data_IF_664779238166
#
_entry.id   IF_664779238166
#
_cell.length_a   1.000
_cell.length_b   1.000
_cell.length_c   1.000
_cell.angle_alpha   90.00
_cell.angle_beta   90.00
_cell.angle_gamma   90.00
#
_symmetry.space_group_name_H-M   'P 1'
#
loop_
_entity.id
_entity.type
_entity.pdbx_description
1 polymer ?
#
# COMPACT_ATOMS: atom_id res chain seq x y z
N UNK A 1 51.43 -6.73 -12.95
CA UNK A 1 51.66 -8.39 -11.88
C UNK A 1 52.06 -7.39 -10.31
N UNK A 2 53.34 -6.89 -10.68
CA UNK A 2 53.58 -5.71 -10.05
C UNK A 2 52.60 -4.88 -9.19
N UNK A 3 51.61 -3.99 -9.88
CA UNK A 3 50.38 -3.11 -9.49
C UNK A 3 49.11 -3.90 -8.92
N UNK A 4 49.25 -5.35 -9.50
CA UNK A 4 48.32 -6.29 -8.48
C UNK A 4 48.85 -6.28 -7.52
N UNK A 5 50.37 -7.01 -7.19
CA UNK A 5 50.80 -7.29 -6.02
C UNK A 5 50.78 -5.85 -4.72
N UNK A 6 51.57 -5.00 -5.10
CA UNK A 6 50.98 -3.81 -4.28
C UNK A 6 49.75 -3.38 -3.75
N UNK A 7 47.89 -3.87 -5.04
CA UNK A 7 47.33 -3.16 -4.72
C UNK A 7 46.73 -5.01 -3.22
N UNK A 8 47.46 -5.73 -3.60
CA UNK A 8 46.60 -7.22 -2.86
C UNK A 8 47.45 -7.01 -1.56
N UNK A 9 48.70 -6.44 -1.48
CA UNK A 9 49.75 -6.19 0.11
C UNK A 9 49.01 -4.67 0.96
N UNK A 10 48.39 -4.13 0.10
CA UNK A 10 47.52 -2.75 0.77
C UNK A 10 46.41 -3.09 1.44
N UNK A 11 45.50 -4.08 0.41
CA UNK A 11 44.38 -4.56 1.05
C UNK A 11 44.59 -5.83 2.29
N UNK A 12 45.80 -7.02 2.34
CA UNK A 12 46.00 -7.38 3.37
C UNK A 12 46.62 -6.47 4.93
N UNK A 13 47.19 -5.61 4.40
CA UNK A 13 48.12 -4.75 5.27
C UNK A 13 46.58 -3.76 6.17
N UNK A 14 45.40 -3.06 5.26
CA UNK A 14 44.50 -2.56 5.83
C UNK A 14 43.67 -3.13 6.92
N UNK A 15 43.44 -4.86 6.09
CA UNK A 15 42.96 -5.92 6.78
C UNK A 15 44.21 -6.41 8.59
N UNK A 16 45.00 -5.99 8.43
CA UNK A 16 45.92 -6.46 9.53
C UNK A 16 45.46 -5.09 10.35
N UNK A 17 45.68 -4.41 10.35
CA UNK A 17 45.76 -2.95 11.24
C UNK A 17 43.96 -3.12 12.05
N UNK A 18 43.02 -3.08 10.57
CA UNK A 18 41.76 -3.44 11.14
C UNK A 18 41.72 -4.30 12.42
N UNK A 19 42.05 -5.44 12.24
CA UNK A 19 42.28 -6.49 13.69
C UNK A 19 42.83 -6.21 15.07
N UNK A 20 43.55 -5.32 15.05
CA UNK A 20 44.24 -4.85 16.30
C UNK A 20 43.48 -3.38 16.88
N UNK A 21 42.54 -3.27 16.38
CA UNK A 21 41.38 -2.08 17.04
C UNK A 21 40.05 -2.80 17.24
N UNK A 22 39.30 -2.93 18.08
CA UNK A 22 38.34 -3.53 18.42
C UNK A 22 37.11 -2.86 19.13
N UNK A 23 36.47 -1.71 18.35
CA UNK A 23 35.38 -0.76 18.37
C UNK A 23 34.42 -1.62 18.97
N UNK A 24 33.49 -1.41 19.92
CA UNK A 24 32.57 -1.83 20.31
C UNK A 24 31.62 -0.45 21.10
N UNK A 25 30.46 -0.49 20.18
CA UNK A 25 29.11 -0.02 20.34
C UNK A 25 28.63 -0.98 20.99
N UNK A 26 28.80 -0.50 22.77
CA UNK A 26 27.90 -1.68 23.53
C UNK A 26 26.07 -0.94 23.69
N UNK A 27 25.61 -1.59 22.03
CA UNK A 27 24.45 -1.39 22.10
C UNK A 27 23.75 -2.13 20.48
N UNK A 28 23.17 -3.02 20.61
CA UNK A 28 22.66 -3.92 20.09
C UNK A 28 21.26 -4.13 19.37
N UNK A 29 21.27 -2.87 18.00
CA UNK A 29 19.55 -2.13 17.49
C UNK A 29 19.32 -1.29 18.80
N UNK A 30 19.64 0.06 18.20
CA UNK A 30 18.61 1.16 19.24
C UNK A 30 17.35 1.67 19.15
N UNK A 31 16.26 1.20 19.10
CA UNK A 31 15.11 2.11 18.96
C UNK A 31 14.84 3.53 19.85
N UNK A 32 14.67 4.23 19.28
CA UNK A 32 14.41 5.58 19.76
C UNK A 32 13.00 6.48 19.26
N UNK A 33 12.67 7.34 20.07
CA UNK A 33 10.84 7.77 19.30
C UNK A 33 11.61 9.41 18.77
N UNK A 34 11.36 9.73 17.84
CA UNK A 34 11.36 10.63 17.00
C UNK A 34 11.38 12.27 17.99
N UNK A 35 12.43 12.88 17.76
CA UNK A 35 12.88 14.03 18.24
C UNK A 35 13.56 13.76 20.07
N UNK A 36 13.25 12.66 20.55
CA UNK A 36 14.76 11.87 21.52
C UNK A 36 16.36 11.70 20.74
N UNK A 37 17.01 11.76 22.02
CA UNK A 37 17.94 11.85 21.27
C UNK A 37 18.77 10.82 22.51
N UNK A 38 19.18 9.51 22.19
CA UNK A 38 20.14 8.38 22.82
C UNK A 38 21.66 9.30 22.90
N UNK A 39 22.07 8.48 24.32
CA UNK A 39 23.67 8.56 24.34
C UNK A 39 23.71 7.12 24.33
N UNK A 40 24.92 6.89 23.50
CA UNK A 40 25.44 5.85 23.20
C UNK A 40 26.77 5.33 23.28
N UNK A 41 26.96 4.54 24.56
CA UNK A 41 28.50 4.58 25.13
C UNK A 41 29.19 3.80 24.06
N UNK A 42 30.37 4.07 23.59
CA UNK A 42 31.43 3.85 22.35
C UNK A 42 32.74 3.25 23.45
N UNK A 43 33.20 2.18 23.14
CA UNK A 43 34.43 1.65 24.01
C UNK A 43 35.62 1.04 22.90
N UNK A 44 36.93 1.67 22.46
CA UNK A 44 37.93 1.24 21.49
C UNK A 44 39.29 1.00 22.46
N UNK A 45 39.37 -0.74 22.30
CA UNK A 45 40.76 -0.67 23.04
C UNK A 45 41.95 -0.42 21.64
N UNK A 46 42.42 0.05 22.40
CA UNK A 46 44.21 0.80 21.38
C UNK A 46 44.85 0.16 21.80
N UNK A 47 46.08 -0.74 20.90
CA UNK A 47 46.89 -1.14 21.43
C UNK A 47 48.27 -0.24 21.92
N UNK A 48 48.97 -1.00 22.26
CA UNK A 48 50.03 -0.16 23.46
C UNK A 48 51.04 0.47 22.31
N UNK A 49 51.01 -0.18 21.14
CA UNK A 49 52.35 0.68 19.89
C UNK A 49 51.97 1.49 18.95
N UNK A 50 50.57 1.79 19.42
CA UNK A 50 50.39 3.03 18.49
C UNK A 50 50.31 4.53 18.94
N UNK A 51 51.21 5.20 17.99
CA UNK A 51 51.42 6.78 18.07
C UNK A 51 50.95 7.45 17.27
N UNK A 52 49.34 7.86 17.91
CA UNK A 52 49.13 9.22 17.06
C UNK A 52 48.00 9.53 17.26
N UNK A 53 47.59 11.06 16.99
CA UNK A 53 46.03 10.84 17.46
C UNK A 53 44.87 10.33 16.79
N UNK A 54 44.12 10.03 17.20
CA UNK A 54 42.77 9.21 16.64
C UNK A 54 41.55 10.33 17.13
N UNK A 55 40.40 10.06 15.76
CA UNK A 55 39.32 11.15 16.25
C UNK A 55 38.08 9.84 15.29
N UNK A 56 37.15 10.62 15.45
CA UNK A 56 35.48 9.62 15.20
C UNK A 56 35.21 10.62 14.37
N UNK A 57 34.20 10.60 13.65
CA UNK A 57 33.49 10.68 12.56
C UNK A 57 32.17 9.93 12.61
N UNK A 58 30.83 9.86 12.83
CA UNK A 58 29.59 9.67 12.84
C UNK A 58 28.98 9.71 10.88
N UNK A 59 28.80 8.53 10.64
CA UNK A 59 27.85 8.96 9.37
C UNK A 59 26.50 8.31 9.48
N UNK A 60 25.40 8.88 9.12
CA UNK A 60 23.99 8.44 9.18
C UNK A 60 24.14 7.57 7.36
N UNK A 61 23.63 6.89 7.38
CA UNK A 61 22.70 6.38 5.98
C UNK A 61 21.80 7.11 5.53
N UNK A 62 21.42 7.75 6.29
CA UNK A 62 19.93 8.32 5.87
C UNK A 62 19.61 9.76 6.95
N UNK A 63 20.52 10.98 6.65
CA UNK A 63 20.17 11.83 7.93
C UNK A 63 19.03 12.52 7.96
N UNK A 64 18.23 12.42 7.56
CA UNK A 64 16.63 12.30 7.63
C UNK A 64 16.26 12.00 8.43
N UNK A 65 16.54 10.60 8.76
CA UNK A 65 15.56 9.49 9.77
C UNK A 65 16.82 9.80 11.19
N UNK A 66 17.74 9.64 11.25
CA UNK A 66 18.52 10.10 11.85
C UNK A 66 20.20 10.62 12.21
N UNK A 67 19.84 11.18 12.54
CA UNK A 67 21.45 11.98 12.93
C UNK A 67 22.65 11.87 14.13
N UNK A 68 23.56 11.50 13.78
CA UNK A 68 24.64 11.15 14.71
C UNK A 68 25.69 12.54 14.77
N UNK A 69 25.54 12.70 16.39
CA UNK A 69 26.83 13.46 16.34
C UNK A 69 27.35 13.24 17.32
N UNK A 70 28.77 13.42 17.14
CA UNK A 70 29.91 12.57 17.93
C UNK A 70 31.16 13.20 18.42
N UNK A 71 31.06 14.07 19.40
CA UNK A 71 31.86 15.03 20.32
C UNK A 71 33.37 14.77 19.28
N UNK A 72 33.86 16.01 19.10
CA UNK A 72 34.81 16.41 18.81
C UNK A 72 35.53 15.66 19.97
N UNK A 73 36.36 14.97 19.97
CA UNK A 73 37.62 14.18 20.91
C UNK A 73 39.18 13.39 20.18
N UNK A 74 39.95 14.15 20.69
CA UNK A 74 40.76 13.33 20.04
C UNK A 74 41.08 12.30 21.13
N UNK A 75 41.36 11.24 21.14
CA UNK A 75 41.75 9.73 21.83
C UNK A 75 42.64 10.15 23.31
N UNK A 76 41.91 10.09 24.54
CA UNK A 76 43.13 10.25 25.57
C UNK A 76 44.29 9.41 25.64
N UNK A 77 45.07 10.02 26.30
CA UNK A 77 46.03 9.03 26.13
C UNK A 77 46.31 7.76 27.14
N UNK A 78 46.40 6.59 26.53
CA UNK A 78 46.10 5.24 27.11
C UNK A 78 45.49 4.58 26.16
N UNK A 79 45.69 2.82 26.97
CA UNK A 79 44.82 1.91 25.87
C UNK A 79 43.42 1.86 26.05
N UNK A 80 42.41 2.93 26.33
CA UNK A 80 41.35 2.52 26.18
C UNK A 80 40.85 3.77 26.12
N UNK A 81 40.06 4.24 24.72
CA UNK A 81 39.13 5.02 24.35
C UNK A 81 37.52 4.75 25.03
N UNK A 82 37.40 5.46 25.90
CA UNK A 82 35.35 5.29 26.37
C UNK A 82 34.79 6.93 26.01
N UNK A 83 33.82 6.69 25.14
CA UNK A 83 33.08 8.10 24.74
C UNK A 83 32.32 7.59 24.52
N UNK A 84 31.02 9.11 24.38
CA UNK A 84 29.67 8.47 23.97
C UNK A 84 29.49 9.30 22.55
N UNK A 85 28.18 8.87 21.89
CA UNK A 85 27.91 9.20 20.61
C UNK A 85 26.52 9.48 21.22
N UNK A 86 25.95 11.23 19.84
CA UNK A 86 24.40 11.04 20.71
C UNK A 86 24.13 11.24 18.90
N UNK A 87 22.95 10.16 18.86
CA UNK A 87 21.93 10.14 18.18
C UNK A 87 20.70 10.29 18.58
N UNK A 88 20.24 11.28 17.22
CA UNK A 88 18.79 12.11 17.52
C UNK A 88 18.10 11.53 16.31
N UNK A 89 16.60 10.99 16.72
CA UNK A 89 15.95 10.65 15.76
C UNK A 89 15.17 12.12 15.43
N UNK A 90 14.99 11.71 13.91
CA UNK A 90 14.44 13.29 12.95
C UNK A 90 13.57 12.91 12.68
N UNK A 91 13.45 11.46 12.26
CA UNK A 91 11.89 11.11 10.87
C UNK A 91 12.36 9.58 11.50
N UNK A 92 10.49 8.90 11.30
CA UNK A 92 10.52 7.52 11.16
C UNK A 92 11.17 6.67 10.58
N UNK A 93 11.47 5.37 10.58
CA UNK A 93 12.58 5.03 10.13
C UNK A 93 13.30 4.08 10.11
N UNK A 94 14.15 3.59 9.85
CA UNK A 94 15.64 2.55 9.67
C UNK A 94 16.56 3.35 9.13
N UNK A 95 18.12 3.67 9.91
CA UNK A 95 19.19 4.62 8.96
C UNK A 95 20.20 2.94 10.20
N UNK A 96 21.03 3.17 9.41
CA UNK A 96 22.69 2.43 9.80
C UNK A 96 23.20 3.88 9.92
N UNK A 97 23.73 3.67 11.67
CA UNK A 97 25.05 5.00 11.99
C UNK A 97 26.22 4.01 11.81
N UNK A 98 27.20 4.18 10.88
CA UNK A 98 28.70 4.30 11.06
C UNK A 98 29.61 4.98 11.62
N UNK A 99 29.75 4.29 12.69
CA UNK A 99 31.10 5.44 13.21
C UNK A 99 32.43 4.32 13.02
N UNK A 100 33.09 5.72 12.27
CA UNK A 100 34.51 5.47 11.84
C UNK A 100 35.66 6.02 12.48
N UNK A 101 36.85 5.23 13.33
CA UNK A 101 37.18 5.86 13.83
C UNK A 101 38.59 6.20 12.74
N UNK A 102 39.65 7.30 12.96
CA UNK A 102 40.64 7.67 12.39
C UNK A 102 41.61 8.18 12.45
N UNK A 103 42.81 7.74 11.50
CA UNK A 103 44.44 7.94 12.35
C UNK A 103 44.32 9.65 11.77
N UNK A 104 45.68 10.17 12.14
CA UNK A 104 46.38 11.36 12.02
C UNK A 104 46.20 11.71 10.37
N UNK A 105 46.08 11.22 9.65
CA UNK A 105 45.96 10.68 7.82
C UNK A 105 44.78 10.58 7.47
N UNK A 106 43.79 11.10 8.54
CA UNK A 106 42.45 10.35 7.79
C UNK A 106 41.86 9.28 7.54
N UNK A 107 42.97 8.37 7.44
CA UNK A 107 42.76 6.86 7.57
C UNK A 107 42.05 6.34 8.20
N UNK A 108 40.69 5.17 7.90
CA UNK A 108 40.12 4.29 8.55
C UNK A 108 40.88 3.02 9.43
N UNK A 109 40.62 3.26 10.59
CA UNK A 109 41.48 1.85 11.28
C UNK A 109 40.55 1.10 11.65
N UNK A 110 38.75 1.69 12.02
CA UNK A 110 37.99 0.71 12.86
C UNK A 110 36.73 1.24 12.40
N UNK A 111 35.91 0.07 12.24
CA UNK A 111 34.45 0.66 11.71
C UNK A 111 33.15 -0.05 12.46
N UNK A 112 32.53 0.89 13.24
CA UNK A 112 31.12 -0.25 13.55
C UNK A 112 30.19 0.37 13.27
N UNK A 113 29.43 -0.42 12.75
CA UNK A 113 27.88 -0.23 12.17
C UNK A 113 26.61 -0.08 13.34
N UNK A 114 25.76 0.14 13.72
CA UNK A 114 24.87 0.05 14.34
C UNK A 114 23.61 0.59 13.66
N UNK A 115 22.91 -0.49 13.79
CA UNK A 115 21.28 0.21 12.96
C UNK A 115 20.46 0.76 14.13
N UNK A 116 19.77 1.46 13.60
CA UNK A 116 19.09 2.44 14.54
C UNK A 116 17.47 2.75 14.07
N UNK A 117 16.56 2.28 14.89
CA UNK A 117 15.07 2.82 14.47
C UNK A 117 14.75 3.58 15.38
N UNK A 118 13.65 4.65 14.03
CA UNK A 118 12.79 5.63 14.50
C UNK A 118 11.40 4.94 14.98
N UNK A 119 10.88 5.04 16.10
CA UNK A 119 10.11 5.45 15.79
C UNK A 119 9.06 6.48 16.81
N UNK A 120 7.69 6.01 16.79
CA UNK A 120 7.03 7.71 17.92
C UNK A 120 6.70 6.79 18.75
N UNK A 121 6.41 7.64 20.44
CA UNK A 121 5.72 7.38 21.43
C UNK A 121 4.36 6.73 20.84
N UNK A 122 4.21 5.84 21.99
CA UNK A 122 2.75 5.14 21.62
C UNK A 122 1.84 5.67 23.13
N UNK A 123 0.99 6.25 22.00
CA UNK A 123 -0.31 7.44 22.67
C UNK A 123 -1.35 6.30 22.81
N UNK A 124 -2.48 6.93 24.00
CA UNK A 124 -3.53 6.24 24.27
C UNK A 124 -4.20 6.55 22.84
N UNK A 125 -4.37 7.08 22.42
CA UNK A 125 -5.01 7.64 20.93
C UNK A 125 -4.61 6.13 19.97
N UNK A 126 -3.49 5.54 19.70
CA UNK A 126 -3.17 4.55 19.09
C UNK A 126 -3.83 3.26 19.36
N UNK A 127 -4.08 3.09 20.75
CA UNK A 127 -4.73 2.00 20.88
C UNK A 127 -6.43 1.84 20.67
N UNK A 128 -6.69 3.18 21.34
CA UNK A 128 -8.02 3.57 20.63
C UNK A 128 -8.66 3.90 19.26
N UNK A 129 -7.59 3.59 18.16
CA UNK A 129 -7.39 3.76 17.35
C UNK A 129 -7.44 2.17 16.55
N UNK A 130 -6.44 1.47 17.05
CA UNK A 130 -6.06 -0.08 16.37
C UNK A 130 -7.91 -0.59 16.88
N UNK A 131 -8.42 -0.46 18.41
CA UNK A 131 -9.78 -1.27 18.95
C UNK A 131 -11.04 -0.55 18.09
N UNK A 132 -10.85 0.72 17.48
CA UNK A 132 -11.48 1.36 16.90
C UNK A 132 -11.89 0.47 15.58
N UNK A 133 -10.68 0.75 14.58
CA UNK A 133 -10.32 -0.08 13.46
C UNK A 133 -11.16 -1.51 13.35
N UNK A 134 -10.44 -2.01 14.33
CA UNK A 134 -10.39 -3.68 14.24
C UNK A 134 -12.10 -3.92 14.79
N UNK A 135 -12.47 -3.26 15.18
CA UNK A 135 -14.24 -3.26 15.62
C UNK A 135 -15.52 -2.28 14.09
N UNK A 136 -14.73 -1.94 13.35
CA UNK A 136 -15.42 -1.15 12.42
C UNK A 136 -15.05 -2.35 11.07
N UNK A 137 -13.66 -2.50 10.77
CA UNK A 137 -13.53 -3.55 10.02
C UNK A 137 -14.37 -5.01 10.01
N UNK A 138 -14.12 -5.83 11.62
CA UNK A 138 -15.14 -6.32 11.71
C UNK A 138 -16.89 -6.21 11.72
N UNK A 139 -17.31 -4.92 11.80
CA UNK A 139 -18.75 -4.99 11.45
C UNK A 139 -18.89 -4.70 9.84
N UNK A 140 -17.56 -4.12 8.94
CA UNK A 140 -17.82 -4.06 7.57
C UNK A 140 -17.86 -5.50 6.98
N UNK A 141 -17.02 -6.77 7.73
CA UNK A 141 -17.43 -8.14 7.47
C UNK A 141 -18.58 -8.30 7.68
N UNK A 142 -18.99 -8.43 8.81
CA UNK A 142 -20.37 -8.96 9.15
C UNK A 142 -21.28 -8.51 8.07
N UNK A 143 -21.06 -7.33 7.59
CA UNK A 143 -22.08 -6.59 6.50
C UNK A 143 -21.83 -7.41 4.96
N UNK A 144 -20.46 -7.77 5.13
CA UNK A 144 -20.11 -8.53 3.64
C UNK A 144 -21.18 -9.80 3.69
N UNK A 145 -21.08 -10.63 4.80
CA UNK A 145 -21.34 -11.50 5.36
C UNK A 145 -22.70 -11.75 4.79
N UNK A 146 -23.41 -10.13 4.85
CA UNK A 146 -25.05 -10.38 4.80
C UNK A 146 -25.58 -9.88 3.37
N UNK A 147 -24.40 -9.07 2.82
CA UNK A 147 -24.65 -8.71 1.16
C UNK A 147 -24.28 -10.10 0.51
N UNK A 148 -23.39 -11.10 0.77
CA UNK A 148 -23.46 -12.11 0.07
C UNK A 148 -24.54 -13.18 -0.50
N UNK A 149 -25.49 -12.77 -1.96
CA UNK A 149 -26.67 -13.39 -2.46
C UNK A 149 -25.96 -14.44 -3.08
N UNK A 150 -25.86 -15.60 -2.09
CA UNK A 150 -25.76 -17.38 -3.06
C UNK A 150 -26.31 -17.48 -4.35
N UNK A 151 -27.86 -16.48 -4.16
CA UNK A 151 -28.68 -17.00 -5.66
C UNK A 151 -27.97 -16.34 -6.63
N UNK A 152 -27.30 -15.13 -6.73
CA UNK A 152 -26.53 -14.84 -7.90
C UNK A 152 -25.65 -14.94 -7.90
N UNK A 153 -24.72 -15.21 -6.86
CA UNK A 153 -23.29 -16.17 -7.08
C UNK A 153 -23.58 -16.90 -7.70
N UNK A 154 -24.47 -18.20 -7.64
CA UNK A 154 -24.89 -19.38 -8.22
C UNK A 154 -25.57 -19.00 -9.88
N UNK A 155 -26.08 -18.13 -9.77
CA UNK A 155 -26.52 -17.50 -11.36
C UNK A 155 -25.34 -17.45 -12.28
N UNK A 156 -24.43 -16.23 -11.82
CA UNK A 156 -23.38 -15.61 -12.04
C UNK A 156 -22.49 -17.04 -12.81
N UNK A 157 -22.66 -18.11 -11.92
CA UNK A 157 -21.48 -18.95 -12.02
C UNK A 157 -21.60 -19.78 -13.41
N UNK A 158 -23.37 -19.72 -12.97
CA UNK A 158 -23.73 -20.41 -14.58
C UNK A 158 -23.60 -19.89 -15.94
N UNK A 159 -22.57 -18.71 -16.21
CA UNK A 159 -22.46 -17.91 -17.44
C UNK A 159 -20.37 -18.32 -16.61
N UNK A 160 -19.92 -18.81 -16.76
CA UNK A 160 -18.55 -18.72 -15.94
C UNK A 160 -17.18 -18.19 -16.71
N UNK A 161 -17.61 -17.81 -17.98
CA UNK A 161 -16.66 -16.45 -18.54
C UNK A 161 -16.65 -15.16 -17.85
N UNK A 162 -17.59 -14.55 -17.93
CA UNK A 162 -17.45 -13.27 -16.94
C UNK A 162 -16.72 -13.29 -15.45
N UNK A 163 -17.19 -14.09 -14.90
CA UNK A 163 -16.40 -14.28 -13.03
C UNK A 163 -15.30 -15.02 -13.43
N UNK A 164 -14.84 -15.51 -14.53
CA UNK A 164 -13.26 -16.37 -14.69
C UNK A 164 -12.91 -15.31 -14.86
N UNK A 165 -13.08 -14.74 -16.19
CA UNK A 165 -11.84 -13.14 -16.65
C UNK A 165 -11.39 -12.58 -15.51
N UNK A 166 -12.85 -11.80 -14.45
CA UNK A 166 -12.59 -11.01 -13.39
C UNK A 166 -12.20 -11.45 -12.00
N UNK A 167 -11.73 -12.89 -12.36
CA UNK A 167 -11.05 -13.70 -11.20
C UNK A 167 -9.66 -14.00 -11.28
N UNK A 168 -9.71 -13.93 -13.24
CA UNK A 168 -7.88 -13.83 -13.53
C UNK A 168 -7.44 -12.35 -13.58
N UNK A 169 -8.22 -11.36 -13.52
CA UNK A 169 -7.53 -9.78 -13.40
C UNK A 169 -7.34 -9.60 -12.33
N UNK A 170 -8.08 -9.97 -11.32
CA UNK A 170 -8.43 -10.07 -9.73
C UNK A 170 -7.30 -10.14 -9.49
N UNK A 171 -7.02 -11.98 -9.18
CA UNK A 171 -6.39 -12.39 -8.36
C UNK A 171 -4.62 -12.91 -8.97
N UNK A 172 -4.70 -12.25 -10.45
CA UNK A 172 -3.69 -12.69 -11.40
C UNK A 172 -2.91 -11.32 -11.64
N UNK A 173 -3.48 -10.58 -12.54
CA UNK A 173 -3.43 -9.11 -13.27
C UNK A 173 -2.87 -8.08 -11.97
N UNK A 174 -3.84 -7.90 -11.10
CA UNK A 174 -3.81 -6.94 -10.09
C UNK A 174 -2.42 -7.11 -9.44
N UNK A 175 -2.22 -8.82 -8.77
CA UNK A 175 -0.94 -8.44 -7.97
C UNK A 175 0.45 -8.70 -8.53
N UNK A 176 0.29 -8.52 -10.36
CA UNK A 176 1.15 -8.62 -10.85
C UNK A 176 1.77 -7.16 -11.56
N UNK A 177 0.15 -6.24 -12.06
CA UNK A 177 0.80 -4.97 -11.79
C UNK A 177 1.08 -4.36 -10.56
N UNK A 178 0.80 -4.64 -8.59
CA UNK A 178 1.73 -3.95 -7.85
C UNK A 178 2.79 -3.96 -7.79
N UNK A 179 2.99 -5.08 -8.08
CA UNK A 179 4.60 -5.92 -7.71
C UNK A 179 5.31 -5.01 -8.86
N UNK A 180 4.69 -4.97 -10.12
CA UNK A 180 5.63 -4.44 -11.28
C UNK A 180 5.90 -3.01 -10.88
N UNK A 181 4.74 -2.32 -10.60
CA UNK A 181 4.80 -0.69 -10.26
C UNK A 181 5.63 -0.13 -9.23
N UNK A 182 5.35 -1.67 -8.22
CA UNK A 182 6.25 -1.73 -6.81
C UNK A 182 7.59 -1.23 -7.32
N UNK A 183 8.24 -2.29 -7.86
CA UNK A 183 9.58 -2.24 -8.50
C UNK A 183 10.24 -1.43 -9.23
N UNK A 184 9.32 -0.46 -10.17
CA UNK A 184 9.57 0.64 -11.06
C UNK A 184 9.77 2.18 -10.27
N UNK A 185 8.40 1.75 -9.50
CA UNK A 185 8.47 3.56 -9.03
C UNK A 185 9.57 3.59 -7.75
N UNK A 186 9.67 2.32 -6.56
CA UNK A 186 10.42 2.46 -5.91
C UNK A 186 11.28 1.43 -5.41
N UNK A 187 12.51 1.40 -6.51
CA UNK A 187 13.32 0.24 -6.11
C UNK A 187 14.33 -0.02 -5.03
N UNK A 188 14.13 1.66 -4.42
CA UNK A 188 14.72 1.50 -3.43
C UNK A 188 13.85 1.95 -1.83
N UNK A 189 12.39 1.55 -2.12
CA UNK A 189 11.73 1.32 -0.55
C UNK A 189 10.69 0.59 -0.68
N UNK A 190 11.15 -0.36 -0.25
CA UNK A 190 10.40 -1.89 0.38
C UNK A 190 8.71 -1.46 0.88
N UNK A 191 9.06 -0.38 1.56
CA UNK A 191 7.62 -0.16 2.95
C UNK A 191 6.73 0.45 1.37
N UNK A 192 7.23 1.02 0.56
CA UNK A 192 6.14 1.17 -0.56
C UNK A 192 5.81 0.41 -1.41
N UNK A 193 6.59 -0.48 -1.84
CA UNK A 193 6.63 -1.70 -2.40
C UNK A 193 5.59 -2.77 -1.77
N UNK A 194 5.88 -2.59 -0.44
CA UNK A 194 4.77 -3.05 0.13
C UNK A 194 3.22 -2.76 0.32
N UNK A 195 3.00 -1.42 0.54
CA UNK A 195 2.12 -0.65 0.77
C UNK A 195 1.08 -0.55 -0.69
N UNK A 196 1.80 -0.73 -2.19
CA UNK A 196 1.30 -1.14 -3.38
C UNK A 196 0.99 -2.42 -3.43
N UNK A 197 1.60 -3.28 -2.88
CA UNK A 197 0.74 -4.90 -3.17
C UNK A 197 0.34 -5.04 -2.71
N UNK A 198 0.15 -4.93 -1.45
CA UNK A 198 -1.12 -4.99 -0.23
C UNK A 198 -2.08 -4.75 -0.64
N UNK A 199 -2.36 -3.36 -1.77
CA UNK A 199 -3.20 -2.65 -2.39
C UNK A 199 -3.36 -3.98 -3.55
N UNK A 200 -3.01 -4.59 -4.21
CA UNK A 200 -3.27 -5.20 -5.49
C UNK A 200 -3.47 -6.16 -5.72
N UNK A 201 -3.26 -7.03 -4.42
CA UNK A 201 -3.70 -8.19 -4.05
C UNK A 201 -4.78 -8.70 -2.88
N UNK A 202 -5.28 -6.97 -2.43
CA UNK A 202 -6.55 -7.03 -1.78
C UNK A 202 -8.09 -7.48 -2.78
N UNK A 203 -9.45 -8.18 -2.48
CA UNK A 203 -10.25 -8.20 -3.01
C UNK A 203 -10.84 -6.68 -3.52
N UNK A 204 -11.91 -7.13 -4.62
CA UNK A 204 -12.33 -5.91 -5.58
C UNK A 204 -13.07 -5.08 -4.09
N UNK A 205 -13.01 -3.83 -4.27
CA UNK A 205 -13.64 -2.49 -2.86
C UNK A 205 -15.49 -2.71 -3.04
N UNK A 206 -16.07 -2.58 -2.50
CA UNK A 206 -17.18 -2.29 -2.37
C UNK A 206 -18.31 -1.37 -3.47
N UNK A 207 -17.02 0.30 -3.15
CA UNK A 207 -17.29 1.12 -4.19
C UNK A 207 -17.77 0.52 -5.90
N UNK A 208 -17.33 -0.45 -6.28
CA UNK A 208 -17.50 -0.97 -7.79
C UNK A 208 -18.91 -1.01 -7.82
N UNK A 209 -19.29 -1.87 -7.15
CA UNK A 209 -21.01 -1.83 -7.39
C UNK A 209 -21.73 -0.24 -7.39
N UNK A 210 -21.34 0.65 -6.85
CA UNK A 210 -21.99 2.39 -7.32
C UNK A 210 -21.79 2.43 -8.26
N UNK A 211 -20.48 2.32 -8.79
CA UNK A 211 -19.83 3.04 -10.63
C UNK A 211 -20.21 2.39 -11.06
N UNK A 212 -20.64 0.46 -11.16
CA UNK A 212 -21.24 -0.03 -12.08
C UNK A 212 -22.50 0.51 -12.63
N UNK A 213 -23.03 0.76 -11.50
CA UNK A 213 -24.75 1.20 -11.81
C UNK A 213 -25.01 2.67 -12.69
N UNK A 214 -23.61 3.37 -11.52
CA UNK A 214 -24.26 4.88 -12.48
C UNK A 214 -23.26 4.85 -13.77
N UNK A 215 -22.22 3.48 -14.43
CA UNK A 215 -21.99 3.87 -15.22
C UNK A 215 -22.71 2.91 -16.28
N UNK A 216 -23.62 2.50 -15.79
CA UNK A 216 -24.35 1.14 -16.50
C UNK A 216 -24.32 0.22 -17.27
N UNK A 217 -22.89 -0.68 -15.94
CA UNK A 217 -22.24 -1.52 -15.91
C UNK A 217 -23.48 -2.94 -15.36
N UNK A 218 -23.27 -4.40 -15.82
CA UNK A 218 -23.47 -5.13 -15.10
C UNK A 218 -23.75 -5.53 -13.63
N UNK A 219 -24.46 -4.81 -13.10
CA UNK A 219 -24.79 -5.02 -11.26
C UNK A 219 -24.60 -6.63 -10.76
N UNK A 220 -25.68 -7.36 -11.14
CA UNK A 220 -25.36 -8.78 -10.71
C UNK A 220 -24.21 -9.71 -10.79
N UNK A 221 -23.48 -8.97 -12.22
CA UNK A 221 -22.10 -9.90 -12.38
C UNK A 221 -20.95 -8.75 -11.26
N UNK A 222 -20.84 -7.59 -10.73
CA UNK A 222 -20.09 -6.95 -10.03
C UNK A 222 -20.77 -7.09 -8.41
N UNK A 223 -21.86 -7.35 -8.29
CA UNK A 223 -22.08 -8.30 -6.41
C UNK A 223 -21.14 -9.16 -6.49
N UNK A 224 -21.47 -10.05 -7.59
CA UNK A 224 -20.95 -11.74 -7.81
C UNK A 224 -19.45 -11.25 -7.50
N UNK A 225 -18.57 -11.01 -8.52
CA UNK A 225 -17.53 -10.60 -8.49
C UNK A 225 -16.80 -10.38 -7.01
N UNK A 226 -17.68 -8.90 -6.34
CA UNK A 226 -17.27 -8.69 -5.44
C UNK A 226 -16.84 -9.57 -4.17
N UNK A 227 -18.06 -10.43 -4.02
CA UNK A 227 -18.36 -11.39 -2.86
C UNK A 227 -17.49 -12.57 -3.14
N UNK A 228 -17.45 -13.14 -4.45
CA UNK A 228 -16.39 -13.95 -4.81
C UNK A 228 -15.21 -13.68 -4.61
N UNK A 229 -14.94 -12.26 -5.20
CA UNK A 229 -13.75 -12.50 -4.46
C UNK A 229 -13.30 -11.91 -3.10
N UNK A 230 -13.72 -11.48 -2.36
CA UNK A 230 -13.84 -11.31 -1.08
C UNK A 230 -13.31 -12.74 -0.14
N UNK A 231 -14.58 -13.94 -0.76
CA UNK A 231 -14.08 -14.84 0.24
C UNK A 231 -13.11 -15.63 -0.68
N UNK A 232 -12.05 -15.59 -2.25
CA UNK A 232 -11.12 -15.97 -2.17
C UNK A 232 -10.07 -15.25 -1.48
N UNK A 233 -9.85 -13.87 -1.45
CA UNK A 233 -8.95 -13.40 -0.59
C UNK A 233 -8.10 -13.92 0.38
N UNK A 234 -9.13 -14.46 1.36
CA UNK A 234 -8.78 -15.55 1.97
C UNK A 234 -7.62 -16.53 2.10
N UNK A 235 -7.61 -16.85 0.71
CA UNK A 235 -6.54 -17.61 0.64
C UNK A 235 -5.63 -16.85 -0.20
N UNK A 236 -5.79 -16.11 -1.72
CA UNK A 236 -5.27 -15.39 -2.61
C UNK A 236 -4.06 -14.56 -2.05
N UNK A 237 -4.60 -13.77 -0.81
CA UNK A 237 -3.79 -12.88 -0.44
C UNK A 237 -2.85 -13.28 0.56
N UNK A 238 -2.78 -14.17 1.31
CA UNK A 238 -1.73 -15.34 1.96
C UNK A 238 -0.76 -15.72 1.06
N UNK A 239 -1.34 -16.67 -0.25
CA UNK A 239 -0.34 -17.39 -0.96
C UNK A 239 0.36 -15.91 -2.06
N UNK A 240 -0.28 -14.84 -1.99
CA UNK A 240 0.51 -13.55 -2.79
C UNK A 240 1.79 -13.13 -1.84
N UNK A 241 1.60 -13.26 -0.68
CA UNK A 241 2.51 -12.64 0.33
C UNK A 241 3.68 -13.51 0.41
N UNK A 242 3.19 -15.00 0.54
CA UNK A 242 4.23 -15.80 0.41
C UNK A 242 4.88 -15.58 -0.97
N UNK A 243 4.67 -15.66 -2.24
CA UNK A 243 5.38 -15.79 -3.22
C UNK A 243 6.36 -14.63 -3.59
N UNK A 244 5.54 -13.67 -3.98
CA UNK A 244 6.48 -12.34 -4.71
C UNK A 244 6.18 -11.40 -3.40
N UNK A 245 5.60 -11.17 -2.22
CA UNK A 245 5.81 -10.56 -1.45
C UNK A 245 6.71 -10.87 -0.49
N UNK A 246 7.57 -12.16 -0.06
CA UNK A 246 8.48 -12.33 0.57
C UNK A 246 9.06 -11.52 -0.54
N UNK A 247 9.59 -11.83 -1.53
CA UNK A 247 10.82 -11.10 -2.03
C UNK A 247 11.13 -9.25 -1.83
N UNK A 248 9.88 -8.99 -1.25
CA UNK A 248 9.65 -7.70 -1.00
C UNK A 248 10.80 -7.00 0.38
N UNK A 249 9.79 -8.31 1.23
CA UNK A 249 10.55 -8.27 2.30
C UNK A 249 11.71 -8.42 3.02
N UNK A 250 11.93 -9.80 1.74
CA UNK A 250 13.55 -10.35 2.47
C UNK A 250 14.16 -8.86 1.49
N UNK A 251 13.91 -7.95 0.70
CA UNK A 251 14.82 -7.06 0.18
C UNK A 251 14.87 -5.91 1.11
N UNK A 252 14.12 -5.52 2.11
CA UNK A 252 13.99 -4.66 3.22
C UNK A 252 14.64 -4.75 4.50
N UNK A 253 14.71 -6.28 4.65
CA UNK A 253 15.03 -6.58 5.96
C UNK A 253 14.25 -6.47 6.81
N UNK A 254 13.10 -6.80 6.26
CA UNK A 254 11.55 -6.92 7.18
C UNK A 254 11.21 -8.26 7.66
N UNK A 255 11.12 -9.33 8.21
CA UNK A 255 10.25 -9.92 8.39
C UNK A 255 9.02 -10.20 8.26
N UNK A 256 8.73 -11.47 7.33
CA UNK A 256 7.20 -11.22 6.84
C UNK A 256 6.14 -11.73 8.23
N UNK A 257 5.26 -10.86 8.75
CA UNK A 257 4.53 -11.49 10.03
C UNK A 257 3.63 -12.45 9.56
N UNK A 258 3.83 -13.34 9.22
CA UNK A 258 2.76 -14.56 8.84
C UNK A 258 2.11 -15.08 10.00
N UNK A 259 2.57 -15.25 11.16
CA UNK A 259 1.54 -15.82 11.96
C UNK A 259 0.48 -14.50 12.13
N UNK A 260 1.14 -13.39 11.97
CA UNK A 260 -0.61 -12.09 12.66
C UNK A 260 -1.27 -12.18 11.37
N UNK A 261 -0.93 -12.37 9.85
CA UNK A 261 -1.89 -12.15 9.22
C UNK A 261 -2.68 -13.28 8.95
N UNK A 262 -2.06 -15.09 9.38
CA UNK A 262 -3.09 -15.78 9.37
C UNK A 262 -3.75 -15.67 10.61
N UNK A 263 -3.72 -15.09 11.74
CA UNK A 263 -4.38 -14.75 12.54
C UNK A 263 -5.32 -13.88 12.31
N UNK A 264 -5.38 -13.06 11.52
CA UNK A 264 -6.17 -11.59 10.98
C UNK A 264 -7.20 -12.23 10.07
N UNK A 265 -6.21 -13.08 9.38
CA UNK A 265 -7.62 -13.41 8.23
C UNK A 265 -8.37 -14.36 8.79
N UNK A 266 -8.40 -15.61 9.86
CA UNK A 266 -9.08 -16.94 10.37
C UNK A 266 -10.12 -15.97 11.00
N UNK A 267 -9.74 -14.65 12.23
CA UNK A 267 -10.68 -13.75 12.68
C UNK A 267 -11.02 -12.85 11.83
N UNK A 268 -10.89 -12.68 10.67
CA UNK A 268 -12.40 -12.03 9.99
C UNK A 268 -13.47 -13.09 9.08
N UNK A 269 -12.71 -14.39 9.00
CA UNK A 269 -13.78 -15.62 8.55
C UNK A 269 -15.43 -15.66 9.66
N UNK A 270 -15.10 -15.58 11.00
CA UNK A 270 -15.70 -15.21 11.85
C UNK A 270 -16.93 -14.30 11.58
N UNK A 271 -16.41 -12.50 11.84
CA UNK A 271 -17.16 -11.91 11.23
C UNK A 271 -18.33 -12.22 10.36
N UNK A 272 -18.00 -12.75 8.68
CA UNK A 272 -18.33 -12.81 7.86
C UNK A 272 -18.81 -13.74 8.21
N UNK A 273 -18.79 -15.10 8.51
CA UNK A 273 -19.56 -16.23 8.84
C UNK A 273 -20.83 -15.53 9.71
N UNK A 274 -21.03 -14.42 10.96
CA UNK A 274 -21.90 -14.15 11.24
C UNK A 274 -22.61 -13.30 10.32
N UNK A 275 -22.28 -12.83 9.80
CA UNK A 275 -23.01 -11.91 8.97
C UNK A 275 -23.87 -13.10 7.51
N UNK A 276 -23.08 -13.37 6.97
CA UNK A 276 -23.97 -15.10 6.52
C UNK A 276 -24.82 -15.68 6.83
N UNK A 277 -24.99 -16.01 8.00
CA UNK A 277 -25.93 -16.30 9.01
C UNK A 277 -26.74 -15.21 9.49
N UNK A 278 -26.58 -14.26 10.05
CA UNK A 278 -27.51 -13.36 9.55
C UNK A 278 -28.75 -13.12 8.50
N UNK A 279 -27.89 -13.41 7.10
CA UNK A 279 -28.80 -13.42 5.77
C UNK A 279 -29.48 -14.19 5.61
N UNK A 280 -29.28 -15.45 6.27
CA UNK A 280 -30.07 -16.63 5.99
C UNK A 280 -31.50 -16.73 7.09
N UNK A 281 -31.13 -15.84 8.20
CA UNK A 281 -32.45 -16.36 9.45
C UNK A 281 -33.22 -15.65 9.34
N UNK A 282 -32.33 -13.89 9.42
CA UNK A 282 -33.06 -13.06 9.48
C UNK A 282 -32.55 -12.14 8.34
N UNK A 283 -33.75 -12.02 7.11
CA UNK A 283 -33.01 -11.18 5.64
C UNK A 283 -33.47 -9.84 5.86
N UNK A 284 -34.71 -9.51 6.94
CA UNK A 284 -35.03 -8.22 7.34
C UNK A 284 -33.97 -7.43 7.61
N UNK A 285 -33.73 -8.01 8.60
CA UNK A 285 -32.33 -7.15 9.25
C UNK A 285 -30.92 -7.44 8.21
N UNK A 286 -30.61 -8.31 7.48
CA UNK A 286 -29.73 -7.92 6.43
C UNK A 286 -29.96 -7.14 5.20
N UNK A 287 -31.25 -6.75 4.78
CA UNK A 287 -31.46 -5.57 4.02
C UNK A 287 -31.32 -4.91 4.62
N UNK A 288 -31.28 -4.08 5.70
CA UNK A 288 -31.23 -3.16 6.57
C UNK A 288 -29.60 -3.05 6.44
N UNK A 289 -28.27 -3.94 7.22
CA UNK A 289 -27.32 -4.04 7.09
C UNK A 289 -26.82 -3.87 5.41
N UNK A 290 -27.29 -4.61 4.85
CA UNK A 290 -26.33 -4.05 3.32
C UNK A 290 -27.13 -2.74 2.77
N UNK A 291 -27.62 -1.99 3.30
CA UNK A 291 -28.33 -0.70 2.91
C UNK A 291 -26.84 0.64 4.07
N UNK A 292 -26.96 0.07 5.10
CA UNK A 292 -25.91 1.03 5.73
C UNK A 292 -24.76 0.67 5.16
N UNK A 293 -24.59 -0.49 5.06
CA UNK A 293 -23.00 -1.02 4.14
C UNK A 293 -21.96 0.09 3.51
N UNK A 294 -23.09 0.81 2.40
CA UNK A 294 -22.48 2.34 1.98
C UNK A 294 -21.82 3.42 2.83
N UNK A 295 -22.19 3.96 3.44
CA UNK A 295 -22.21 5.37 3.81
C UNK A 295 -21.46 4.85 5.48
N UNK A 296 -21.51 3.41 5.59
CA UNK A 296 -20.49 3.03 6.77
C UNK A 296 -18.78 2.74 5.91
N UNK A 297 -18.93 2.22 5.06
CA UNK A 297 -17.63 1.98 4.64
C UNK A 297 -16.82 3.30 3.89
N UNK A 298 -18.07 4.37 3.96
CA UNK A 298 -17.15 6.00 3.91
C UNK A 298 -16.75 6.27 4.83
N UNK A 299 -17.66 6.78 5.86
CA UNK A 299 -17.15 6.80 7.24
C UNK A 299 -15.64 5.97 8.07
N UNK A 300 -15.83 5.40 7.82
CA UNK A 300 -14.30 4.20 7.98
C UNK A 300 -13.47 4.66 7.05
N UNK A 301 -13.66 4.91 6.09
CA UNK A 301 -12.12 5.64 5.60
C UNK A 301 -11.99 6.79 5.69
N UNK A 302 -13.08 7.54 6.44
CA UNK A 302 -12.56 9.28 6.59
C UNK A 302 -12.14 9.00 7.76
N UNK A 303 -12.53 8.02 8.72
CA UNK A 303 -12.22 7.69 9.76
C UNK A 303 -10.25 7.28 9.76
N UNK A 304 -10.22 6.52 8.93
CA UNK A 304 -9.18 6.25 8.79
C UNK A 304 -7.99 7.31 8.47
N UNK A 305 -8.32 7.51 7.70
CA UNK A 305 -7.58 9.07 6.90
C UNK A 305 -7.89 10.08 7.88
N UNK A 306 -8.60 10.44 8.21
CA UNK A 306 -8.85 11.52 9.37
C UNK A 306 -7.87 11.44 10.92
N UNK A 307 -7.84 10.35 10.98
CA UNK A 307 -7.09 9.60 12.23
C UNK A 307 -5.40 9.24 11.76
N UNK A 308 -4.98 9.23 10.35
CA UNK A 308 -4.14 8.59 10.15
C UNK A 308 -3.22 10.55 9.87
N UNK A 309 -4.28 11.03 9.39
CA UNK A 309 -3.91 12.88 9.28
C UNK A 309 -3.35 13.75 11.30
N UNK A 310 -4.31 13.33 11.70
CA UNK A 310 -4.34 13.62 13.05
C UNK A 310 -3.06 13.13 14.00
N UNK A 311 -2.86 11.97 14.04
CA UNK A 311 -1.99 11.29 14.14
C UNK A 311 -0.59 11.41 13.40
N UNK A 312 -0.18 11.71 12.14
CA UNK A 312 0.78 11.66 11.56
C UNK A 312 0.72 12.48 10.55
N UNK A 313 0.61 14.06 11.19
CA UNK A 313 0.62 14.84 10.22
C UNK A 313 2.00 14.80 8.42
N UNK A 314 2.65 14.29 8.96
CA UNK A 314 4.27 13.88 8.31
C UNK A 314 4.26 12.84 7.16
N UNK A 315 2.27 12.35 7.25
CA UNK A 315 1.98 11.25 6.35
C UNK A 315 1.84 12.03 5.01
N UNK A 316 1.65 13.25 5.06
CA UNK A 316 1.33 13.97 3.90
C UNK A 316 2.84 14.70 3.23
N UNK A 317 4.19 14.84 4.45
CA UNK A 317 5.31 15.24 3.83
C UNK A 317 5.53 13.93 2.76
N UNK A 318 5.50 12.60 3.05
CA UNK A 318 5.15 11.49 2.21
C UNK A 318 4.76 12.05 1.02
N UNK A 319 3.86 12.29 0.58
CA UNK A 319 2.68 12.54 -0.47
C UNK A 319 4.15 12.94 -1.64
N UNK A 320 4.98 12.24 -2.05
CA UNK A 320 6.03 12.22 -3.12
C UNK A 320 5.21 12.00 -4.73
N UNK A 321 5.73 12.72 -5.52
CA UNK A 321 5.04 12.20 -7.24
C UNK A 321 4.96 11.17 -7.40
N UNK A 322 5.75 10.31 -6.90
CA UNK A 322 6.13 9.04 -6.98
C UNK A 322 5.10 8.14 -6.46
N UNK A 323 4.24 8.84 -5.39
CA UNK A 323 3.16 8.34 -4.48
C UNK A 323 2.12 8.03 -5.35
N UNK A 324 1.76 9.56 -5.59
CA UNK A 324 0.54 9.78 -6.53
C UNK A 324 0.48 8.96 -7.69
N UNK A 325 1.51 9.18 -8.40
CA UNK A 325 2.06 8.26 -9.77
C UNK A 325 1.18 6.73 -9.76
N UNK A 326 1.86 6.12 -8.40
CA UNK A 326 1.63 4.56 -8.16
C UNK A 326 -0.03 4.75 -8.05
N UNK A 327 -0.60 5.67 -6.79
CA UNK A 327 -2.11 6.03 -6.60
C UNK A 327 -2.51 5.92 -7.84
N UNK A 328 -2.30 6.35 -8.83
CA UNK A 328 -3.02 6.71 -10.45
C UNK A 328 -2.91 5.38 -11.11
N UNK A 329 -1.46 4.60 -10.85
CA UNK A 329 -0.91 3.81 -11.92
C UNK A 329 -1.69 2.42 -11.65
N UNK A 330 -1.95 1.92 -10.41
CA UNK A 330 -2.46 0.37 -10.12
C UNK A 330 -4.14 0.58 -10.31
N UNK A 331 -5.11 1.43 -10.04
CA UNK A 331 -6.39 1.22 -10.58
C UNK A 331 -6.83 1.89 -11.54
N UNK A 332 -5.74 2.84 -12.13
CA UNK A 332 -6.38 3.34 -13.74
C UNK A 332 -5.63 1.95 -14.51
N UNK A 333 -4.15 1.52 -14.40
CA UNK A 333 -3.77 0.16 -14.89
C UNK A 333 -4.84 -0.62 -14.86
N UNK A 334 -5.43 -1.66 -13.82
CA UNK A 334 -6.35 -2.24 -13.43
C UNK A 334 -7.89 -2.22 -13.98
N UNK A 335 -8.65 -0.94 -14.36
CA UNK A 335 -9.77 -0.85 -15.34
C UNK A 335 -8.97 -0.82 -16.73
N UNK A 336 -8.28 -0.65 -17.15
CA UNK A 336 -7.69 -0.63 -18.93
C UNK A 336 -7.25 -2.35 -18.96
N UNK A 337 -6.48 -2.67 -18.15
CA UNK A 337 -6.50 -4.58 -18.09
C UNK A 337 -8.09 -4.99 -17.86
N UNK A 338 -8.60 -4.76 -17.64
CA UNK A 338 -9.57 -5.28 -16.63
C UNK A 338 -11.00 -4.86 -18.39
N UNK A 339 -10.75 -4.00 -18.95
CA UNK A 339 -11.38 -3.19 -20.13
C UNK A 339 -10.81 -4.40 -21.20
N UNK A 340 -9.68 -4.33 -21.72
CA UNK A 340 -9.04 -5.27 -22.55
C UNK A 340 -8.98 -6.41 -22.67
N UNK A 341 -8.60 -7.16 -21.56
CA UNK A 341 -9.25 -8.61 -20.88
C UNK A 341 -10.55 -8.82 -22.09
N UNK A 342 -11.53 -8.17 -21.47
CA UNK A 342 -13.28 -8.68 -21.80
C UNK A 342 -13.44 -8.24 -23.12
N UNK A 343 -12.86 -7.06 -24.01
CA UNK A 343 -13.15 -6.74 -25.15
C UNK A 343 -12.62 -8.21 -26.05
N UNK A 344 -10.98 -8.51 -25.42
CA UNK A 344 -10.51 -10.04 -26.61
C UNK A 344 -11.80 -11.16 -26.04
N UNK A 345 -12.36 -11.16 -24.95
CA UNK A 345 -13.12 -12.21 -25.02
C UNK A 345 -14.22 -11.94 -25.13
N UNK A 346 -14.65 -10.35 -26.70
CA UNK A 346 -15.54 -10.27 -26.87
C UNK A 346 -17.19 -10.53 -26.35
N UNK A 347 -16.73 -9.91 -24.59
CA UNK A 347 -18.18 -9.88 -23.30
C UNK A 347 -18.92 -9.11 -23.69
N UNK A 348 -20.33 -8.74 -23.68
CA UNK A 348 -21.36 -7.45 -23.68
C UNK A 348 -20.64 -6.20 -22.86
N UNK A 349 -21.13 -5.22 -23.60
CA UNK A 349 -20.54 -3.87 -22.77
C UNK A 349 -20.87 -3.34 -21.55
N UNK A 350 -22.02 -4.28 -21.30
CA UNK A 350 -22.41 -4.12 -19.21
C UNK A 350 -21.40 -4.84 -19.06
N UNK A 351 -21.12 -5.95 -19.28
CA UNK A 351 -20.41 -6.82 -18.70
C UNK A 351 -18.84 -5.95 -18.59
N UNK A 352 -18.32 -5.86 -19.90
CA UNK A 352 -16.76 -5.25 -19.98
C UNK A 352 -16.54 -4.31 -18.53
N UNK A 353 -18.21 -2.94 -18.93
CA UNK A 353 -18.10 -1.78 -17.79
C UNK A 353 -17.85 -2.54 -16.59
N UNK A 354 -18.76 -3.52 -16.16
CA UNK A 354 -18.56 -4.08 -14.68
C UNK A 354 -16.70 -4.40 -14.38
N UNK A 355 -16.82 -5.71 -15.25
CA UNK A 355 -14.78 -6.11 -15.01
C UNK A 355 -14.49 -5.29 -14.88
N UNK A 356 -13.91 -4.17 -16.09
CA UNK A 356 -12.86 -2.96 -15.68
C UNK A 356 -12.91 -2.40 -14.27
N UNK A 357 -14.49 -1.83 -13.84
CA UNK A 357 -14.56 -1.28 -12.90
C UNK A 357 -13.74 -2.22 -11.77
N UNK A 358 -14.53 -3.43 -11.58
CA UNK A 358 -14.35 -4.22 -10.49
C UNK A 358 -12.88 -4.33 -10.40
N UNK A 359 -12.17 -4.21 -11.41
CA UNK A 359 -10.94 -4.56 -11.52
C UNK A 359 -9.88 -3.59 -10.72
N UNK A 360 -9.95 -2.43 -11.77
CA UNK A 360 -9.16 -1.52 -10.99
C UNK A 360 -9.84 -0.96 -9.45
N UNK A 361 -10.31 -1.11 -8.85
CA UNK A 361 -11.55 -0.32 -7.87
C UNK A 361 -11.20 -1.88 -6.75
N UNK A 362 -9.91 -1.29 -6.15
CA UNK A 362 -9.72 -2.42 -4.81
C UNK A 362 -10.05 -1.87 -3.22
N UNK A 363 -10.35 -2.92 -2.44
CA UNK A 363 -10.49 -2.33 -1.41
C UNK A 363 -9.74 -2.08 -0.25
N UNK A 364 -8.68 -0.70 -0.24
CA UNK A 364 -8.02 0.10 0.17
C UNK A 364 -8.07 -0.57 1.35
N UNK A 365 -9.27 -0.22 2.05
CA UNK A 365 -9.85 -0.55 3.73
C UNK A 365 -8.99 -1.94 4.16
N UNK A 366 -9.24 -2.94 3.26
CA UNK A 366 -8.51 -4.48 3.65
C UNK A 366 -7.11 -3.88 3.45
N UNK A 367 -6.63 -3.76 2.73
CA UNK A 367 -5.02 -3.29 2.86
C UNK A 367 -4.91 -2.64 3.66
N UNK A 368 -5.14 -1.78 4.15
CA UNK A 368 -4.88 -0.58 5.26
C UNK A 368 -5.02 -1.53 6.67
N UNK A 369 -6.17 -1.93 7.35
CA UNK A 369 -5.94 -2.97 8.20
C UNK A 369 -4.85 -4.04 8.04
N UNK A 370 -4.48 -5.01 6.93
CA UNK A 370 -3.76 -5.65 7.50
C UNK A 370 -2.60 -5.05 7.70
N UNK A 371 -1.99 -4.24 7.07
CA UNK A 371 -0.85 -3.48 7.27
C UNK A 371 -0.39 -3.00 8.45
N UNK A 372 -1.24 -2.72 9.13
CA UNK A 372 -1.41 -1.16 10.47
C UNK A 372 -1.71 -2.74 11.55
N UNK A 373 -1.83 -3.70 11.30
CA UNK A 373 -2.14 -5.17 12.24
C UNK A 373 -0.87 -6.21 12.24
N UNK A 374 -0.24 -6.12 10.79
CA UNK A 374 0.84 -7.47 10.93
C UNK A 374 1.53 -6.42 11.06
N UNK A 375 1.88 -5.47 10.54
CA UNK A 375 3.57 -4.70 10.69
C UNK A 375 3.95 -3.86 11.81
N UNK A 376 5.12 -3.76 12.22
CA UNK A 376 5.71 -3.01 13.83
C UNK A 376 5.75 -1.82 13.20
N UNK A 377 5.69 -0.59 13.80
CA UNK A 377 5.99 0.97 13.54
C UNK A 377 7.75 0.74 12.92
N UNK A 378 7.97 1.25 12.46
CA UNK A 378 7.46 2.74 11.62
C UNK A 378 6.78 2.21 10.30
N UNK A 379 7.39 0.98 9.63
CA UNK A 379 6.73 0.07 8.42
C UNK A 379 5.30 0.36 8.30
N UNK A 380 4.55 -0.34 9.41
CA UNK A 380 3.14 0.03 9.20
C UNK A 380 2.77 1.10 9.02
N UNK A 381 3.00 2.33 9.60
CA UNK A 381 2.77 4.08 9.21
C UNK A 381 3.15 3.96 7.68
N UNK A 382 4.22 3.85 7.54
CA UNK A 382 5.07 4.32 5.95
C UNK A 382 4.08 3.43 4.45
N UNK A 383 3.79 2.24 5.11
CA UNK A 383 2.91 1.34 4.15
C UNK A 383 1.88 2.00 3.63
N UNK A 384 1.22 2.33 4.38
CA UNK A 384 -0.35 3.01 4.95
C UNK A 384 -0.90 4.00 3.97
N UNK A 385 0.32 4.51 3.33
CA UNK A 385 -0.01 6.17 2.36
C UNK A 385 -0.67 5.65 1.19
N UNK A 386 0.56 4.30 0.76
CA UNK A 386 -0.32 4.27 -0.82
C UNK A 386 -1.37 3.77 -0.88
N UNK A 387 -2.05 2.80 -0.10
CA UNK A 387 -3.50 2.62 0.11
C UNK A 387 -4.53 3.40 0.38
N UNK A 388 -4.03 4.88 0.61
CA UNK A 388 -4.79 6.27 0.96
C UNK A 388 -4.73 6.72 -0.38
N UNK A 389 -3.58 6.96 -1.01
CA UNK A 389 -3.09 7.75 -2.33
C UNK A 389 -4.44 6.73 -3.39
N UNK A 390 -4.12 5.59 -3.52
CA UNK A 390 -4.98 4.77 -4.53
C UNK A 390 -6.80 5.24 -4.07
N UNK A 391 -6.91 5.43 -2.93
CA UNK A 391 -8.77 5.33 -2.26
C UNK A 391 -8.96 6.68 -3.05
N UNK A 392 -7.92 8.11 -3.02
CA UNK A 392 -8.12 9.86 -3.75
C UNK A 392 -7.84 9.44 -4.96
N UNK A 393 -7.07 8.90 -5.44
CA UNK A 393 -7.31 8.76 -7.29
C UNK A 393 -7.68 7.87 -8.07
N UNK A 394 -8.27 6.99 -7.39
CA UNK A 394 -9.46 6.21 -8.26
C UNK A 394 -10.59 5.77 -8.29
N UNK A 395 -11.46 7.03 -7.56
CA UNK A 395 -12.26 7.98 -8.17
C UNK A 395 -12.51 8.87 -9.60
N UNK A 396 -11.05 9.21 -9.74
CA UNK A 396 -10.80 10.60 -10.89
C UNK A 396 -11.29 10.33 -12.17
N UNK A 397 -11.12 8.99 -12.78
CA UNK A 397 -11.24 8.59 -14.23
C UNK A 397 -12.69 8.49 -14.80
N UNK A 398 -13.44 7.62 -13.70
CA UNK A 398 -14.71 7.13 -13.11
C UNK A 398 -15.64 8.48 -13.19
N UNK A 399 -15.50 9.41 -11.97
CA UNK A 399 -16.04 10.74 -11.98
C UNK A 399 -16.19 11.51 -13.45
N UNK A 400 -14.90 11.44 -14.32
CA UNK A 400 -14.78 12.06 -15.59
C UNK A 400 -15.43 11.40 -16.64
N UNK A 401 -15.66 9.87 -16.87
CA UNK A 401 -16.24 9.21 -17.52
C UNK A 401 -18.31 9.26 -17.55
N UNK A 402 -18.33 9.47 -15.95
CA UNK A 402 -19.95 9.93 -15.62
C UNK A 402 -20.63 11.28 -15.78
N UNK A 403 -19.43 12.26 -15.66
CA UNK A 403 -19.55 14.20 -15.84
C UNK A 403 -19.82 13.96 -17.81
N UNK A 404 -19.13 13.13 -18.59
CA UNK A 404 -19.19 12.98 -20.24
C UNK A 404 -20.57 12.08 -20.13
N UNK A 405 -20.62 11.26 -19.67
CA UNK A 405 -22.11 10.54 -19.81
C UNK A 405 -23.16 11.51 -19.82
N UNK A 406 -22.91 12.32 -18.36
CA UNK A 406 -24.31 13.10 -18.31
C UNK A 406 -24.45 14.47 -19.55
N UNK A 407 -23.09 14.87 -19.34
CA UNK A 407 -23.13 16.06 -20.52
C UNK A 407 -24.08 15.35 -22.07
N UNK A 408 -23.12 14.33 -22.15
CA UNK A 408 -23.89 13.57 -23.55
C UNK A 408 -25.12 13.70 -23.21
N UNK A 409 -26.03 13.05 -22.44
CA UNK A 409 -27.59 12.66 -22.41
C UNK A 409 -28.41 13.60 -22.17
N UNK A 410 -27.56 14.90 -21.57
CA UNK A 410 -28.54 16.22 -21.57
C UNK A 410 -28.33 16.37 -22.84
N UNK A 411 -27.50 16.60 -23.64
CA UNK A 411 -27.25 17.16 -24.97
C UNK A 411 -28.31 16.23 -26.03
N UNK A 412 -28.28 14.94 -25.96
CA UNK A 412 -29.46 13.77 -26.41
C UNK A 412 -30.64 14.47 -26.46
N UNK A 413 -31.42 14.90 -25.03
CA UNK A 413 -32.72 15.04 -24.74
C UNK A 413 -32.98 16.42 -24.87
N UNK A 414 -31.86 17.57 -25.43
CA UNK A 414 -32.15 18.63 -26.06
C UNK A 414 -32.43 18.45 -27.77
N UNK A 415 -31.73 17.64 -28.15
CA UNK A 415 -31.54 17.66 -29.69
C UNK A 415 -32.89 16.80 -29.97
N UNK A 416 -33.64 15.79 -29.30
CA UNK A 416 -34.66 14.86 -29.53
C UNK A 416 -36.13 15.57 -30.25
N UNK A 417 -36.07 16.60 -29.02
CA UNK A 417 -37.44 17.41 -28.78
C UNK A 417 -37.33 18.46 -30.13
N UNK A 418 -36.09 18.55 -30.71
CA UNK A 418 -36.04 20.00 -31.41
C UNK A 418 -35.78 19.34 -32.71
N UNK A 419 -35.73 17.97 -33.05
CA UNK A 419 -36.03 17.20 -34.40
C UNK A 419 -37.58 16.46 -34.69
N UNK A 420 -37.86 16.74 -33.22
CA UNK A 420 -39.02 16.05 -33.32
C UNK A 420 -40.44 17.26 -33.78
N UNK A 421 -39.92 18.10 -33.22
CA UNK A 421 -40.63 20.07 -33.78
C UNK A 421 -39.90 20.06 -35.44
N UNK A 422 -39.01 20.04 -35.72
CA UNK A 422 -38.50 20.71 -36.84
C UNK A 422 -39.32 19.30 -38.13
N UNK A 423 -39.43 17.98 -37.40
CA UNK A 423 -40.66 17.20 -38.46
C UNK A 423 -41.94 17.20 -38.32
N UNK A 424 -42.66 18.00 -37.26
CA UNK A 424 -44.30 18.47 -37.19
C UNK A 424 -44.30 19.82 -38.01
N UNK A 425 -43.06 20.56 -38.66
CA UNK A 425 -43.08 22.03 -39.14
C UNK A 425 -43.17 21.60 -40.69
N UNK A 426 -42.52 20.46 -41.24
CA UNK A 426 -42.32 20.20 -42.77
C UNK A 426 -43.82 20.34 -43.29
N UNK A 427 -44.75 21.29 -43.93
CA UNK A 427 -45.37 21.05 -44.67
C UNK A 427 -45.71 19.33 -45.19
N UNK A 428 -46.78 18.62 -45.53
CA UNK A 428 -47.14 17.57 -46.38
C UNK A 428 -47.16 18.00 -47.79
N UNK A 429 -45.98 17.52 -48.78
CA UNK A 429 -46.08 18.26 -50.25
C UNK A 429 -47.08 17.46 -50.56
N UNK A 430 -48.30 18.08 -51.08
CA UNK A 430 -49.75 17.39 -51.86
C UNK A 430 -48.95 16.96 -52.90
N UNK A 431 -49.35 15.87 -52.92
CA UNK A 431 -49.56 14.72 -54.33
C UNK A 431 -50.43 15.51 -55.61
N UNK A 432 -49.60 15.73 -56.64
CA UNK A 432 -50.66 16.12 -57.60
C UNK A 432 -51.46 15.28 -58.20
N UNK A 433 -53.01 15.24 -58.11
CA UNK A 433 -54.28 14.58 -58.45
C UNK A 433 -53.75 14.57 -59.90
N UNK A 434 -53.60 13.14 -60.17
CA UNK A 434 -53.88 12.52 -62.05
C UNK A 434 -55.53 12.94 -62.21
N UNK A 435 -55.60 13.38 -62.92
CA UNK A 435 -57.11 13.43 -64.32
C UNK A 435 -57.07 12.58 -64.92
N UNK A 436 -58.02 11.73 -64.52
CA UNK A 436 -58.37 10.71 -65.81
C UNK A 436 -59.16 11.02 -66.68
N UNK A 437 -59.01 11.40 -68.10
CA UNK A 437 -59.70 11.17 -69.25
C UNK A 437 -59.64 10.21 -69.62
#
# INVERSE_FOLDING_TARGET
>A
MAVIYLGIVMLLMTQADAQLFDPSLNATGVELHVGDTIVIPFSLLIPESYQGVLSMVGRSSDPNIGKVEVPWAAAPEGTRWNDSIRVKGIFLGRTDIEVDVLNDNDGIIAREKLMVTVTRPERVIDTLFTVSVATLVSILYINFGCAMDWSVCRETLSRPIGPLIGGVCQFLLMPLLAFGIGRVLFPDNPEMQIGIFFTGISPSGGASNIWTVLLEGNLNLSIAMTSLSTLASFATMPFWIFTLGKYIFDSGNLVVPYKRIAYIAVGLVLPLGVGYFIQKKFPRLSSVMVRIMKPFSVVLILFIVTFAIFTNLYLFELFSFQIVLSGMGLPWLGFICGWLAMMICRQPRADVRAIAIETGIQNTGIAIFLLRFSLKQPAADLTTVIPVACSMMTPLPLGILWLIKVVVNRRKKKYVPSMEKLQSDVPLATTPSVISD
#
